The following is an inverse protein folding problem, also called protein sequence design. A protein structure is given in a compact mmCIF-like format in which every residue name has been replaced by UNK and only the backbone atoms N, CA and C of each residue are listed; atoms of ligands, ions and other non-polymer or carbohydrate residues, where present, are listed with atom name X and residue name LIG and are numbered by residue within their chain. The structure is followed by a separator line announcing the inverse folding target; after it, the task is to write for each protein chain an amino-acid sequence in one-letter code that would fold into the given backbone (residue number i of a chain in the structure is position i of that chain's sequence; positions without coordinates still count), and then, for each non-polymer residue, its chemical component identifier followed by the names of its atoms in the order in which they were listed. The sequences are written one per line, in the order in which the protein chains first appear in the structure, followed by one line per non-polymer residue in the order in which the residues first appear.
data_IF_831332426482
#
_entry.id   IF_831332426482
#
_cell.length_a   1.000
_cell.length_b   1.000
_cell.length_c   1.000
_cell.angle_alpha   90.00
_cell.angle_beta   90.00
_cell.angle_gamma   90.00
#
_symmetry.space_group_name_H-M   'P 1'
#
loop_
_entity.id
_entity.type
_entity.pdbx_description
1 polymer ?
#
# COMPACT_ATOMS: atom_id res chain seq x y z
N UNK A 1 -1.01 3.79 -16.43
CA UNK A 1 0.43 2.76 -16.34
C UNK A 1 1.60 3.14 -17.44
N UNK A 2 2.92 3.64 -16.97
CA UNK A 2 3.57 4.15 -17.52
C UNK A 2 4.40 3.55 -18.22
N UNK A 3 4.90 3.82 -19.48
CA UNK A 3 6.37 2.66 -20.35
C UNK A 3 7.46 3.48 -20.41
N UNK A 4 8.03 2.62 -20.55
CA UNK A 4 9.71 3.25 -20.90
C UNK A 4 10.46 2.67 -21.85
N UNK A 5 10.96 2.93 -22.95
CA UNK A 5 11.57 2.52 -23.72
C UNK A 5 13.16 2.09 -23.55
N UNK A 6 13.57 0.98 -23.29
CA UNK A 6 14.71 0.63 -23.19
C UNK A 6 16.09 1.22 -23.74
N UNK A 7 15.67 1.50 -25.28
CA UNK A 7 16.95 2.41 -25.60
C UNK A 7 16.93 4.04 -25.82
N UNK A 8 15.78 4.49 -25.85
CA UNK A 8 15.69 5.59 -25.67
C UNK A 8 15.42 6.80 -24.66
N UNK A 9 15.43 5.70 -23.67
CA UNK A 9 14.91 6.33 -22.29
C UNK A 9 13.55 6.84 -22.27
N UNK A 10 13.04 7.16 -23.16
CA UNK A 10 11.61 7.74 -23.11
C UNK A 10 10.71 7.10 -22.93
N UNK A 11 9.78 7.89 -21.39
CA UNK A 11 9.02 7.59 -20.73
C UNK A 11 7.27 7.99 -21.32
N UNK A 12 6.61 7.14 -21.05
CA UNK A 12 5.16 7.38 -21.85
C UNK A 12 3.79 6.80 -21.71
N UNK A 13 2.69 7.68 -21.33
CA UNK A 13 1.78 7.04 -20.52
C UNK A 13 0.47 5.92 -21.36
N UNK A 14 0.90 5.61 -22.55
CA UNK A 14 0.31 5.55 -23.19
C UNK A 14 0.62 4.10 -23.84
N UNK A 15 -0.46 2.57 -24.20
CA UNK A 15 0.30 2.47 -24.99
C UNK A 15 0.41 2.42 -26.23
N UNK A 16 1.70 2.76 -26.77
CA UNK A 16 2.04 2.99 -28.24
C UNK A 16 1.13 1.88 -29.41
N UNK A 17 0.41 2.39 -29.89
CA UNK A 17 -1.03 1.23 -31.12
C UNK A 17 -0.08 -0.01 -31.37
N UNK A 18 1.12 -0.07 -31.31
CA UNK A 18 2.16 -0.96 -32.17
C UNK A 18 3.03 -1.79 -31.04
N UNK A 19 3.22 -0.99 -29.83
CA UNK A 19 4.23 -1.41 -28.79
C UNK A 19 5.71 -0.58 -29.03
N UNK A 20 5.65 0.30 -29.69
CA UNK A 20 6.98 1.02 -30.46
C UNK A 20 6.60 2.12 -29.56
N UNK A 21 7.97 2.54 -28.99
CA UNK A 21 8.23 3.83 -28.51
C UNK A 21 7.93 4.91 -29.53
N UNK A 22 7.12 5.94 -29.00
CA UNK A 22 7.14 7.07 -30.24
C UNK A 22 8.21 7.96 -30.40
N UNK A 23 8.95 8.58 -29.81
CA UNK A 23 10.27 8.55 -29.60
C UNK A 23 11.47 8.25 -31.00
N UNK A 24 11.52 7.67 -30.70
CA UNK A 24 12.62 6.73 -31.66
C UNK A 24 12.19 5.44 -32.19
N UNK A 25 10.66 4.62 -32.05
CA UNK A 25 9.78 3.58 -33.01
C UNK A 25 10.70 2.56 -32.34
N UNK A 26 11.66 2.62 -31.25
CA UNK A 26 12.11 1.39 -30.68
C UNK A 26 11.00 0.34 -29.92
N UNK A 27 10.63 -0.82 -30.39
CA UNK A 27 9.95 -1.66 -29.85
C UNK A 27 10.33 -2.11 -28.58
N UNK A 28 11.18 -1.96 -28.36
CA UNK A 28 11.59 -2.35 -26.48
C UNK A 28 11.06 -1.48 -25.72
N UNK A 29 9.86 -1.70 -25.44
CA UNK A 29 9.21 -1.10 -24.11
C UNK A 29 8.71 -1.70 -23.12
N UNK A 30 9.56 -1.20 -22.05
CA UNK A 30 9.25 -1.95 -20.73
C UNK A 30 8.08 -1.07 -20.50
N UNK A 31 6.90 -2.17 -19.47
CA UNK A 31 6.55 -1.62 -18.84
C UNK A 31 6.78 -0.96 -17.09
N UNK A 32 6.63 0.31 -17.00
CA UNK A 32 7.03 0.62 -15.73
C UNK A 32 5.28 0.18 -14.84
N UNK A 33 5.70 -1.25 -14.68
CA UNK A 33 4.14 -1.39 -13.85
C UNK A 33 4.87 -1.01 -12.39
N UNK A 34 4.00 0.04 -11.74
CA UNK A 34 4.37 1.06 -10.44
C UNK A 34 5.20 -0.48 -9.79
N UNK A 35 5.69 -0.40 -9.72
CA UNK A 35 6.17 -1.48 -7.84
C UNK A 35 5.46 -0.57 -6.99
N UNK A 36 4.33 -0.97 -6.82
CA UNK A 36 3.47 -0.80 -5.94
C UNK A 36 2.85 -1.58 -5.39
N UNK A 37 4.38 -2.80 -4.66
CA UNK A 37 4.48 -3.31 -3.80
C UNK A 37 5.98 -3.16 -2.65
N UNK A 38 6.58 -1.95 -2.72
CA UNK A 38 7.01 -1.23 -1.74
C UNK A 38 6.10 -0.54 -0.86
N UNK A 39 5.00 -0.67 -0.49
CA UNK A 39 4.09 0.03 -0.09
C UNK A 39 3.48 -0.80 0.78
N UNK A 40 3.80 -2.05 1.11
CA UNK A 40 3.40 -2.67 2.59
C UNK A 40 4.68 -2.66 4.10
N UNK A 41 4.57 -1.45 3.97
CA UNK A 41 4.96 -0.82 5.37
C UNK A 41 3.47 -1.61 6.46
N UNK A 42 4.05 -2.58 6.93
CA UNK A 42 3.68 -3.70 7.77
C UNK A 42 2.30 -2.87 8.49
N UNK A 43 1.11 -2.92 8.76
CA UNK A 43 0.48 -2.29 9.50
C UNK A 43 0.30 -3.32 10.89
N UNK A 44 1.77 -3.36 11.59
CA UNK A 44 1.60 -4.61 12.91
C UNK A 44 1.65 -3.65 14.07
N UNK A 45 1.98 -1.98 13.86
CA UNK A 45 1.85 -1.32 14.88
C UNK A 45 0.27 -0.60 15.29
N UNK A 46 -0.56 -0.42 14.11
CA UNK A 46 -1.60 -0.51 14.15
C UNK A 46 -2.76 -1.45 14.83
N UNK A 47 -2.15 -2.89 15.28
CA UNK A 47 -2.52 -4.15 15.29
C UNK A 47 -2.84 -3.88 16.99
N UNK A 48 -1.28 -4.04 17.14
CA UNK A 48 -0.98 -4.06 18.42
C UNK A 48 -1.60 -2.58 19.86
N UNK A 49 -1.67 -1.57 18.58
CA UNK A 49 -2.56 -0.23 19.92
C UNK A 49 -3.97 -0.74 19.71
N UNK A 50 -4.19 -0.72 18.60
CA UNK A 50 -6.26 -1.42 18.78
C UNK A 50 -6.60 -2.54 20.13
N UNK A 51 -5.32 -3.77 20.22
CA UNK A 51 -5.13 -4.60 20.95
C UNK A 51 -5.27 -4.04 22.65
N UNK A 52 -4.50 -3.34 22.72
CA UNK A 52 -4.32 -2.52 24.11
C UNK A 52 -5.37 -1.74 24.43
N UNK A 53 -5.62 -0.65 23.12
CA UNK A 53 -7.37 0.17 23.46
C UNK A 53 -8.28 -0.97 24.13
N UNK A 54 -8.52 -1.86 23.62
CA UNK A 54 -9.57 -2.75 23.45
C UNK A 54 -9.64 -3.73 25.10
N UNK A 55 -8.27 -3.56 25.28
CA UNK A 55 -7.76 -4.54 26.60
C UNK A 55 -8.21 -3.33 27.83
N UNK A 56 -7.62 -2.49 27.91
CA UNK A 56 -7.85 -1.22 28.73
C UNK A 56 -9.24 -0.72 28.82
N UNK A 57 -9.93 -0.88 27.95
CA UNK A 57 -11.83 -0.68 28.21
C UNK A 57 -12.44 -1.86 29.02
N UNK A 58 -12.06 -3.14 28.36
CA UNK A 58 -12.41 -4.35 29.56
C UNK A 58 -12.31 -4.26 30.73
N UNK A 59 -10.66 -4.05 31.01
CA UNK A 59 -10.15 -3.68 32.72
C UNK A 59 -11.11 -2.82 33.19
N UNK A 60 -11.09 -1.34 32.49
CA UNK A 60 -12.02 -0.58 33.40
C UNK A 60 -13.36 -0.47 33.72
N UNK A 61 -13.83 -1.49 32.19
CA UNK A 61 -15.65 -1.88 32.74
C UNK A 61 -15.32 -2.92 33.47
N UNK A 62 -14.62 -3.82 33.79
CA UNK A 62 -14.41 -5.08 34.83
C UNK A 62 -14.28 -4.23 36.67
N UNK A 63 -12.88 -3.55 36.23
CA UNK A 63 -13.04 -2.38 37.70
C UNK A 63 -14.23 -1.90 37.97
N UNK A 64 -15.31 -0.92 36.64
CA UNK A 64 -16.56 -0.60 37.44
C UNK A 64 -17.48 -1.67 37.57
N UNK A 65 -17.93 -2.73 36.87
CA UNK A 65 -18.22 -3.57 37.38
C UNK A 65 -17.94 -4.09 39.32
N UNK A 66 -17.17 -4.58 39.24
CA UNK A 66 -16.51 -5.00 40.66
C UNK A 66 -16.86 -4.31 41.89
N UNK A 67 -16.43 -2.34 41.63
CA UNK A 67 -16.79 -1.55 42.67
C UNK A 67 -18.06 -1.57 42.96
N UNK A 68 -19.21 -1.22 41.54
CA UNK A 68 -20.04 -0.41 41.82
C UNK A 68 -21.64 -1.90 41.49
N UNK A 69 -20.76 -3.09 40.93
CA UNK A 69 -22.67 -4.30 40.91
C UNK A 69 -22.21 -5.45 41.87
N UNK A 70 -20.46 -5.89 41.79
CA UNK A 70 -20.20 -7.00 43.12
C UNK A 70 -20.14 -6.46 43.97
N UNK A 71 -20.35 -5.52 44.44
CA UNK A 71 -20.25 -4.93 45.94
C UNK A 71 -20.96 -4.39 46.39
#
# INVERSE_FOLDING_TARGET
MSYQCGECGHKFKKASTHGACPACASRQVRSLKVAESVAKEKPTKTKIEIFTMTVLWALLIYGVYDKYIAS
#
